data_IF_407401653832
#
_entry.id   IF_407401653832
#
_cell.length_a   1.000
_cell.length_b   1.000
_cell.length_c   1.000
_cell.angle_alpha   90.00
_cell.angle_beta   90.00
_cell.angle_gamma   90.00
#
_symmetry.space_group_name_H-M   'P 1'
#
loop_
_entity.id
_entity.type
_entity.pdbx_description
1 polymer ?
#
# COMPACT_ATOMS: atom_id res chain seq x y z
N UNK A 1 -31.63 14.32 9.84
CA UNK A 1 -30.19 15.46 8.76
C UNK A 1 -29.17 16.01 9.51
N UNK A 2 -28.27 15.53 9.79
CA UNK A 2 -27.10 15.80 10.04
C UNK A 2 -26.20 16.06 9.34
N UNK A 3 -25.45 17.35 9.15
CA UNK A 3 -24.48 17.87 7.84
C UNK A 3 -23.62 17.01 8.26
N UNK A 4 -23.14 16.68 7.13
CA UNK A 4 -21.94 16.37 7.09
C UNK A 4 -20.52 17.13 6.59
N UNK A 5 -19.80 17.28 7.86
CA UNK A 5 -18.99 18.22 7.74
C UNK A 5 -17.79 17.85 6.90
N UNK A 6 -17.57 18.39 6.08
CA UNK A 6 -16.38 17.95 4.56
C UNK A 6 -15.08 18.17 5.89
N UNK A 7 -14.28 17.21 6.38
CA UNK A 7 -13.01 17.59 6.80
C UNK A 7 -12.29 18.46 5.23
N UNK A 8 -12.12 19.94 5.32
CA UNK A 8 -11.17 20.42 4.82
C UNK A 8 -10.19 20.27 4.58
N UNK A 9 -9.35 20.52 3.56
CA UNK A 9 -7.50 20.13 3.70
C UNK A 9 -6.87 21.22 4.76
N UNK A 10 -6.35 20.64 5.45
CA UNK A 10 -5.74 21.11 6.14
C UNK A 10 -5.20 22.25 6.50
N UNK A 11 -5.56 23.50 6.84
CA UNK A 11 -5.43 24.86 6.31
C UNK A 11 -4.24 25.54 6.97
N UNK A 12 -3.08 24.75 6.79
CA UNK A 12 -1.97 25.23 7.62
C UNK A 12 -0.84 25.61 6.80
N UNK A 13 -0.86 26.12 5.92
CA UNK A 13 -0.34 27.73 5.87
C UNK A 13 1.26 27.66 5.30
N UNK A 14 1.19 27.26 4.33
CA UNK A 14 2.56 28.12 3.51
C UNK A 14 1.86 28.38 1.91
N UNK A 15 1.26 29.83 2.23
CA UNK A 15 0.82 30.62 0.79
C UNK A 15 1.68 30.89 -0.41
N UNK A 16 3.24 29.89 -0.37
CA UNK A 16 3.97 29.89 -2.19
C UNK A 16 3.48 28.02 -2.07
N UNK A 17 2.12 27.77 -1.92
CA UNK A 17 2.27 26.19 -2.18
C UNK A 17 1.72 26.67 -3.94
N UNK A 18 2.14 27.10 -4.48
CA UNK A 18 1.84 27.64 -6.10
C UNK A 18 1.31 25.83 -6.79
N UNK A 19 0.05 25.86 -6.82
CA UNK A 19 -1.18 24.50 -7.53
C UNK A 19 -0.18 25.08 -8.85
N UNK A 20 0.11 23.72 -9.51
CA UNK A 20 0.42 24.16 -11.27
C UNK A 20 -0.50 23.51 -11.83
N UNK A 21 -0.03 23.22 -13.03
CA UNK A 21 -0.87 22.66 -13.93
C UNK A 21 0.52 21.65 -14.87
N UNK A 22 0.46 20.63 -15.10
CA UNK A 22 1.12 19.77 -16.37
C UNK A 22 0.56 19.13 -17.04
N UNK A 23 1.05 19.21 -18.45
CA UNK A 23 0.25 18.73 -19.65
C UNK A 23 0.97 16.91 -19.59
N UNK A 24 0.19 16.15 -20.41
CA UNK A 24 0.66 15.04 -20.96
C UNK A 24 2.08 15.00 -21.14
N UNK A 25 2.94 16.22 -21.91
CA UNK A 25 3.93 16.37 -22.12
C UNK A 25 5.19 16.43 -21.34
N UNK A 26 4.78 17.19 -20.09
CA UNK A 26 5.09 17.57 -19.23
C UNK A 26 5.16 16.66 -18.04
N UNK A 27 4.13 15.75 -18.28
CA UNK A 27 4.54 14.42 -17.31
C UNK A 27 5.48 13.27 -18.19
N UNK A 28 5.44 12.93 -19.34
CA UNK A 28 6.61 12.53 -19.99
C UNK A 28 7.80 13.72 -19.65
N UNK A 29 8.30 14.03 -19.90
CA UNK A 29 9.37 15.01 -19.17
C UNK A 29 9.36 14.56 -17.54
N UNK A 30 8.50 14.70 -16.66
CA UNK A 30 8.55 13.84 -15.53
C UNK A 30 9.78 13.07 -15.11
N UNK A 31 8.67 11.49 -15.65
CA UNK A 31 9.29 10.65 -16.01
C UNK A 31 10.61 10.25 -16.91
N UNK A 32 11.08 11.20 -17.75
CA UNK A 32 12.67 11.43 -18.21
C UNK A 32 13.64 11.73 -17.07
N UNK A 33 13.45 12.73 -16.74
CA UNK A 33 14.12 13.57 -15.53
C UNK A 33 13.96 12.02 -14.10
N UNK A 34 13.30 11.88 -13.80
CA UNK A 34 13.02 10.53 -13.02
C UNK A 34 14.13 9.60 -13.26
N UNK A 35 14.61 9.01 -14.28
CA UNK A 35 15.51 7.97 -14.98
C UNK A 35 16.75 8.69 -14.80
N UNK A 36 17.25 10.03 -15.82
CA UNK A 36 18.59 10.95 -15.87
C UNK A 36 18.97 10.52 -14.32
N UNK A 37 18.05 11.26 -13.29
CA UNK A 37 18.45 10.98 -11.71
C UNK A 37 18.60 9.35 -11.28
N UNK A 38 18.57 8.74 -11.98
CA UNK A 38 18.89 7.08 -11.39
C UNK A 38 18.11 6.38 -11.04
N UNK A 39 16.47 6.76 -11.15
CA UNK A 39 15.72 6.23 -10.59
C UNK A 39 14.73 4.85 -11.56
N UNK A 40 14.84 3.83 -10.89
CA UNK A 40 14.04 2.57 -11.61
C UNK A 40 12.18 3.30 -11.72
N UNK A 41 11.69 3.73 -12.83
CA UNK A 41 10.12 3.95 -12.90
C UNK A 41 9.25 2.51 -13.14
N UNK A 42 8.45 2.75 -11.76
CA UNK A 42 7.91 1.79 -11.29
C UNK A 42 6.11 2.41 -11.64
N UNK A 43 5.28 1.92 -12.37
CA UNK A 43 4.09 2.71 -12.67
C UNK A 43 2.82 1.55 -13.06
N UNK A 44 1.61 2.16 -13.60
CA UNK A 44 0.54 1.28 -13.70
C UNK A 44 0.69 1.19 -15.17
N UNK A 45 0.73 -0.44 -15.21
CA UNK A 45 0.73 -0.79 -17.31
C UNK A 45 -0.39 -1.90 -17.17
N UNK A 46 -0.86 -1.94 -18.04
CA UNK A 46 -1.93 -3.02 -19.14
C UNK A 46 -0.91 -4.16 -18.68
N UNK A 47 -1.06 -5.52 -18.32
CA UNK A 47 -0.17 -6.17 -18.09
C UNK A 47 -1.32 -8.06 -17.27
N UNK A 48 -1.23 -9.20 -18.38
CA UNK A 48 -2.03 -9.81 -17.53
C UNK A 48 -3.23 -10.23 -17.34
N UNK A 49 -3.90 -9.38 -17.99
CA UNK A 49 -5.64 -8.47 -18.21
C UNK A 49 -6.17 -8.03 -16.92
N UNK A 50 -4.55 -7.46 -16.29
CA UNK A 50 -5.03 -6.25 -14.99
C UNK A 50 -4.03 -5.09 -15.36
N UNK A 51 -4.80 -3.88 -14.98
CA UNK A 51 -3.61 -2.78 -14.44
C UNK A 51 -2.88 -2.98 -13.15
N UNK A 52 -1.71 -3.51 -13.36
CA UNK A 52 -0.42 -3.49 -12.26
C UNK A 52 0.64 -2.48 -12.30
N UNK A 53 1.21 -2.32 -11.04
CA UNK A 53 2.23 -1.71 -11.14
C UNK A 53 3.79 -2.59 -11.52
N UNK A 54 4.16 -2.16 -12.56
CA UNK A 54 5.36 -2.51 -13.06
C UNK A 54 6.33 -2.02 -13.12
N UNK A 55 7.42 -2.19 -13.68
CA UNK A 55 8.48 -1.35 -15.00
C UNK A 55 7.89 -0.60 -15.94
N UNK A 56 8.02 0.96 -16.14
CA UNK A 56 7.30 1.71 -17.02
C UNK A 56 8.59 2.16 -17.61
N UNK A 57 8.78 2.38 -18.94
CA UNK A 57 9.72 3.53 -19.99
C UNK A 57 9.46 5.01 -20.35
N UNK A 58 8.04 5.52 -19.71
CA UNK A 58 7.83 6.49 -19.97
C UNK A 58 5.91 6.56 -20.12
N UNK A 59 5.75 7.80 -20.33
CA UNK A 59 4.13 8.10 -20.38
C UNK A 59 3.06 7.15 -21.51
N UNK A 60 3.61 6.58 -22.11
CA UNK A 60 3.01 5.36 -23.48
C UNK A 60 2.54 4.45 -22.51
N UNK A 61 3.45 4.39 -21.57
CA UNK A 61 3.31 2.57 -20.84
C UNK A 61 1.58 2.51 -19.94
N UNK A 62 1.47 3.72 -19.67
CA UNK A 62 0.50 4.55 -18.70
C UNK A 62 -0.89 3.91 -19.37
N UNK A 63 -1.95 3.13 -18.94
CA UNK A 63 -3.24 2.49 -19.32
C UNK A 63 -4.22 3.46 -20.03
N UNK A 64 -3.82 4.65 -20.47
CA UNK A 64 -4.29 5.53 -21.21
C UNK A 64 -5.52 4.87 -21.99
N UNK A 65 -6.71 5.75 -21.49
CA UNK A 65 -8.14 5.12 -22.01
C UNK A 65 -8.41 3.46 -21.40
N UNK A 66 -7.72 3.21 -20.44
CA UNK A 66 -8.72 2.17 -19.53
C UNK A 66 -8.37 2.15 -18.08
N UNK A 67 -9.77 1.57 -18.00
CA UNK A 67 -10.09 1.02 -16.38
C UNK A 67 -10.05 -0.29 -15.80
N UNK A 68 -10.83 -0.70 -14.99
CA UNK A 68 -11.45 -1.73 -14.34
C UNK A 68 -12.65 -1.95 -13.56
N UNK A 69 -13.95 -2.55 -14.09
CA UNK A 69 -15.16 -3.01 -13.90
C UNK A 69 -14.53 -3.79 -12.32
N UNK A 70 -14.88 -3.55 -11.19
CA UNK A 70 -14.15 -4.30 -9.83
C UNK A 70 -15.62 -4.76 -8.54
N UNK A 71 -15.98 -6.09 -8.34
CA UNK A 71 -17.16 -6.12 -8.04
C UNK A 71 -16.44 -7.65 -7.05
N UNK A 72 -17.29 -8.39 -6.10
CA UNK A 72 -16.33 -8.86 -4.90
C UNK A 72 -16.41 -10.50 -6.00
N UNK A 73 -15.44 -10.78 -5.98
CA UNK A 73 -14.63 -12.22 -7.00
C UNK A 73 -14.56 -11.96 -8.09
N UNK A 74 -14.90 -10.37 -8.59
CA UNK A 74 -15.06 -10.05 -10.12
C UNK A 74 -13.73 -8.72 -10.23
N UNK A 75 -12.72 -9.10 -11.60
CA UNK A 75 -12.17 -7.83 -12.15
C UNK A 75 -12.00 -8.08 -13.68
N UNK A 76 -12.41 -6.95 -14.18
CA UNK A 76 -12.66 -6.82 -15.74
C UNK A 76 -12.40 -5.64 -16.65
N UNK A 77 -10.91 -5.58 -16.91
CA UNK A 77 -10.90 -4.43 -18.05
C UNK A 77 -11.87 -4.00 -18.71
N UNK A 78 -11.78 -2.76 -18.81
CA UNK A 78 -12.67 -1.51 -19.93
C UNK A 78 -12.26 -1.03 -20.60
N UNK A 79 -12.28 -0.72 -21.91
CA UNK A 79 -11.82 1.06 -22.53
C UNK A 79 -12.98 1.83 -22.02
N UNK A 80 -12.69 2.94 -21.68
CA UNK A 80 -13.27 4.56 -21.19
C UNK A 80 -13.33 5.08 -22.44
N UNK A 81 -14.05 6.00 -22.89
CA UNK A 81 -14.38 6.95 -23.81
C UNK A 81 -13.31 7.86 -24.03
N UNK A 82 -12.74 8.50 -22.56
CA UNK A 82 -11.85 9.80 -22.64
C UNK A 82 -10.18 8.74 -22.75
N UNK A 83 -9.44 9.46 -22.80
CA UNK A 83 -7.96 9.49 -22.80
C UNK A 83 -7.43 9.56 -21.74
N UNK A 84 -7.69 9.27 -20.34
CA UNK A 84 -7.45 9.37 -18.95
C UNK A 84 -6.55 8.34 -18.64
N UNK A 85 -5.48 8.81 -18.01
CA UNK A 85 -4.17 8.08 -17.76
C UNK A 85 -4.37 7.23 -16.36
N UNK A 86 -4.93 7.76 -15.64
CA UNK A 86 -4.63 7.38 -14.57
C UNK A 86 -6.69 7.11 -13.69
N UNK A 87 -7.85 7.16 -14.64
CA UNK A 87 -8.84 6.45 -14.99
C UNK A 87 -9.10 5.48 -14.36
N UNK A 88 -8.34 4.80 -13.47
CA UNK A 88 -8.80 3.69 -13.13
C UNK A 88 -8.14 3.23 -11.17
N UNK A 89 -9.15 2.43 -10.64
CA UNK A 89 -8.35 2.18 -8.95
C UNK A 89 -7.41 1.75 -8.75
N UNK A 90 -7.49 0.51 -8.05
CA UNK A 90 -6.47 -0.03 -7.97
C UNK A 90 -6.28 -1.36 -8.56
N UNK A 91 -4.76 -1.71 -8.87
CA UNK A 91 -4.65 -3.30 -9.18
C UNK A 91 -4.63 -4.21 -8.35
N UNK A 92 -4.19 -5.67 -8.61
CA UNK A 92 -3.63 -6.38 -8.13
C UNK A 92 -2.67 -6.36 -7.25
N UNK A 93 -1.55 -5.69 -7.11
CA UNK A 93 -0.25 -5.04 -7.31
C UNK A 93 -0.34 -4.35 -6.58
N UNK A 94 0.87 -3.97 -4.99
CA UNK A 94 1.12 -2.54 -4.58
C UNK A 94 1.99 -2.43 -4.74
N UNK A 95 2.65 -1.42 -3.91
CA UNK A 95 4.08 -0.99 -3.46
C UNK A 95 4.78 -2.20 -3.05
N UNK A 96 4.05 -2.79 -1.53
CA UNK A 96 4.67 -4.20 -0.72
C UNK A 96 5.64 -5.08 -1.89
N UNK A 97 4.93 -5.11 -2.92
CA UNK A 97 5.82 -6.25 -3.90
C UNK A 97 7.29 -6.19 -4.06
N UNK A 98 7.60 -4.20 -4.62
CA UNK A 98 9.19 -3.41 -4.38
C UNK A 98 9.78 -3.61 -3.29
N UNK A 99 9.06 -2.99 -2.08
CA UNK A 99 9.73 -2.41 -0.99
C UNK A 99 9.78 -4.08 -0.42
N UNK A 100 8.50 -4.85 -0.12
CA UNK A 100 8.39 -6.00 1.11
C UNK A 100 8.50 -7.28 -0.03
N UNK A 101 9.39 -7.32 -0.92
CA UNK A 101 9.33 -8.59 -1.98
C UNK A 101 9.02 -10.05 -1.52
N UNK A 102 7.74 -11.01 -2.38
CA UNK A 102 7.61 -11.98 -1.90
C UNK A 102 8.15 -13.10 -1.52
N UNK A 103 9.59 -13.29 -2.32
CA UNK A 103 11.34 -14.03 -1.74
C UNK A 103 11.99 -12.71 -1.78
N UNK A 104 13.19 -13.04 -0.19
CA UNK A 104 13.96 -12.47 -0.53
C UNK A 104 15.50 -13.56 0.25
N UNK A 105 16.32 -13.28 -0.17
CA UNK A 105 17.41 -13.99 -0.18
C UNK A 105 18.30 -13.37 1.46
N UNK A 106 18.00 -14.16 2.60
CA UNK A 106 18.75 -13.85 3.95
C UNK A 106 19.79 -13.70 3.90
N UNK A 107 20.62 -15.13 3.52
CA UNK A 107 22.15 -15.55 3.50
C UNK A 107 22.25 -16.81 2.67
N UNK A 108 23.54 -16.54 2.31
CA UNK A 108 24.08 -17.82 1.38
C UNK A 108 25.11 -18.48 1.51
N UNK A 109 25.44 -19.80 1.42
CA UNK A 109 26.88 -20.35 1.50
C UNK A 109 27.19 -21.36 0.55
N UNK A 110 28.44 -21.26 0.33
CA UNK A 110 29.13 -21.89 -0.54
C UNK A 110 30.20 -22.35 0.08
N UNK A 111 30.20 -24.10 0.22
CA UNK A 111 31.78 -25.07 0.60
C UNK A 111 32.02 -25.30 -0.96
N UNK A 112 33.58 -24.46 -0.89
CA UNK A 112 34.39 -25.61 -2.10
C UNK A 112 35.28 -26.20 -1.24
N UNK A 113 35.43 -27.19 -1.47
CA UNK A 113 36.47 -28.59 -1.07
C UNK A 113 37.86 -28.16 -0.65
N UNK A 114 38.12 -26.94 -1.24
CA UNK A 114 39.74 -27.07 -1.64
C UNK A 114 39.71 -25.52 -0.92
N UNK A 115 38.75 -24.47 -0.68
CA UNK A 115 38.97 -23.16 0.22
C UNK A 115 37.74 -22.73 1.06
N UNK A 116 37.29 -23.82 1.48
CA UNK A 116 36.52 -24.00 2.95
C UNK A 116 35.17 -22.86 2.62
N UNK A 117 34.44 -22.61 3.39
CA UNK A 117 33.28 -21.82 3.63
C UNK A 117 33.48 -20.47 3.13
N UNK A 118 32.71 -19.71 2.04
CA UNK A 118 32.37 -18.46 1.87
C UNK A 118 30.89 -18.04 2.21
N UNK A 119 30.47 -16.75 2.19
CA UNK A 119 28.97 -17.02 2.51
C UNK A 119 28.78 -15.28 2.58
N UNK A 120 27.44 -15.49 1.49
CA UNK A 120 27.17 -13.64 1.30
C UNK A 120 26.21 -13.69 1.99
N UNK A 121 25.81 -12.55 3.17
CA UNK A 121 24.72 -12.42 3.69
C UNK A 121 24.12 -11.20 2.75
N UNK A 122 22.40 -11.32 2.57
CA UNK A 122 21.81 -10.69 1.48
C UNK A 122 22.29 -9.23 1.87
N UNK A 123 22.69 -8.71 2.34
CA UNK A 123 23.17 -6.90 2.73
C UNK A 123 23.99 -6.28 1.64
N UNK A 124 24.87 -7.31 1.01
CA UNK A 124 26.13 -6.78 0.54
C UNK A 124 25.32 -5.25 -0.69
N UNK A 125 25.99 -4.14 -0.30
CA UNK A 125 25.68 -3.66 -1.60
C UNK A 125 26.39 -3.44 -2.88
N UNK A 126 28.08 -3.75 -2.22
CA UNK A 126 28.84 -3.66 -3.50
C UNK A 126 29.68 -4.56 -3.09
N UNK A 127 30.03 -5.84 -3.48
CA UNK A 127 31.40 -6.43 -3.08
C UNK A 127 31.14 -7.85 -4.58
N UNK A 128 32.33 -7.47 -5.32
CA UNK A 128 32.01 -8.74 -6.26
C UNK A 128 33.60 -9.46 -5.86
N UNK A 129 33.85 -10.61 -5.27
CA UNK A 129 34.69 -10.93 -5.15
C UNK A 129 34.75 -12.32 -6.32
N UNK A 130 35.61 -11.81 -7.36
CA UNK A 130 35.57 -12.22 -8.50
C UNK A 130 35.51 -14.23 -8.59
N UNK A 131 34.92 -14.87 -9.17
CA UNK A 131 34.71 -16.22 -9.14
C UNK A 131 33.61 -16.62 -10.33
N UNK A 132 34.11 -17.08 -10.80
CA UNK A 132 33.06 -17.66 -12.39
C UNK A 132 31.68 -18.79 -11.50
N UNK A 133 30.67 -17.85 -10.78
CA UNK A 133 29.49 -19.08 -10.36
C UNK A 133 28.32 -18.70 -11.90
N UNK A 134 28.57 -19.92 -12.57
CA UNK A 134 27.48 -19.86 -13.64
C UNK A 134 26.17 -19.04 -13.38
N UNK A 135 25.54 -18.33 -14.09
CA UNK A 135 24.93 -17.24 -14.49
C UNK A 135 23.28 -18.09 -14.65
N UNK A 136 23.04 -18.95 -14.18
CA UNK A 136 21.99 -19.47 -13.83
C UNK A 136 20.64 -19.88 -12.78
N UNK A 137 20.69 -18.55 -11.72
CA UNK A 137 19.77 -18.34 -10.91
C UNK A 137 19.57 -17.34 -10.17
N UNK A 138 20.02 -15.99 -11.07
CA UNK A 138 19.68 -14.84 -10.29
C UNK A 138 17.76 -14.72 -10.82
N UNK A 139 17.04 -15.00 -9.78
CA UNK A 139 15.49 -14.58 -9.32
C UNK A 139 15.71 -13.16 -8.87
N UNK A 140 15.16 -12.40 -10.09
CA UNK A 140 15.25 -10.83 -10.00
C UNK A 140 14.75 -10.52 -8.83
N UNK A 141 13.95 -11.09 -8.07
CA UNK A 141 13.32 -10.80 -6.84
C UNK A 141 14.19 -10.50 -5.55
N UNK A 142 15.23 -11.49 -5.83
CA UNK A 142 15.87 -11.91 -4.39
C UNK A 142 17.15 -11.22 -4.31
N UNK A 143 17.59 -10.18 -5.50
CA UNK A 143 18.23 -9.52 -5.57
C UNK A 143 18.31 -7.78 -4.77
N UNK A 144 19.11 -7.02 -4.34
CA UNK A 144 19.27 -5.67 -4.08
C UNK A 144 18.07 -4.93 -5.67
N UNK A 145 17.91 -3.90 -5.65
CA UNK A 145 17.57 -3.26 -6.61
C UNK A 145 18.74 -2.18 -7.09
N UNK A 146 19.24 -2.43 -8.26
CA UNK A 146 19.99 -1.72 -9.23
C UNK A 146 20.08 -0.10 -8.63
N UNK A 147 19.29 0.30 -8.50
CA UNK A 147 18.80 2.03 -7.99
C UNK A 147 17.49 2.57 -6.97
N UNK A 148 17.30 3.32 -6.75
CA UNK A 148 16.13 3.93 -6.19
C UNK A 148 14.84 3.74 -6.96
N UNK A 149 13.66 3.39 -6.16
CA UNK A 149 12.82 3.21 -7.28
C UNK A 149 11.75 4.87 -7.22
N UNK A 150 11.41 4.71 -8.35
CA UNK A 150 10.39 6.50 -8.79
C UNK A 150 8.99 5.43 -8.69
N UNK A 151 7.97 5.54 -7.59
CA UNK A 151 6.51 4.93 -7.95
C UNK A 151 5.69 5.89 -8.22
N UNK A 152 5.22 5.43 -9.30
CA UNK A 152 4.32 6.63 -10.18
C UNK A 152 2.77 6.27 -10.65
N UNK A 153 1.87 7.28 -9.98
CA UNK A 153 0.58 6.45 -10.20
C UNK A 153 0.01 6.33 -8.55
N UNK A 154 0.66 6.46 -7.64
CA UNK A 154 0.58 5.75 -6.34
C UNK A 154 -0.84 6.32 -5.90
N UNK A 155 -1.80 6.02 -5.01
CA UNK A 155 -3.03 6.33 -4.78
C UNK A 155 -3.19 6.36 -3.56
N UNK A 156 -4.13 7.54 -2.79
CA UNK A 156 -4.00 7.78 -1.56
C UNK A 156 -4.26 6.70 -0.52
N UNK A 157 -5.01 5.69 -1.02
CA UNK A 157 -5.07 4.34 0.04
C UNK A 157 -3.85 3.22 -0.11
N UNK A 158 -2.59 3.64 -0.89
CA UNK A 158 -1.67 3.16 -1.07
C UNK A 158 -0.67 3.70 -0.11
N UNK A 159 -0.60 5.18 -0.20
CA UNK A 159 0.54 5.86 0.55
C UNK A 159 0.00 5.84 1.95
N UNK A 160 -1.47 5.41 2.32
CA UNK A 160 -1.64 4.81 3.72
C UNK A 160 -1.06 3.71 3.91
N UNK A 161 -1.19 2.47 3.11
CA UNK A 161 -0.62 1.26 3.12
C UNK A 161 0.97 1.35 3.26
N UNK A 162 1.57 2.38 2.79
CA UNK A 162 2.83 2.52 2.63
C UNK A 162 3.48 3.09 4.21
N UNK A 163 2.59 4.28 4.75
CA UNK A 163 2.51 4.73 5.99
C UNK A 163 2.64 3.36 7.03
N UNK A 164 1.67 3.01 6.83
CA UNK A 164 1.57 1.48 7.75
C UNK A 164 2.65 0.89 7.57
N UNK A 165 3.28 0.22 7.12
CA UNK A 165 4.30 -0.64 6.54
C UNK A 165 5.41 -0.04 6.93
N UNK A 166 5.48 1.16 6.95
CA UNK A 166 6.76 2.29 7.30
C UNK A 166 6.78 1.99 8.93
N UNK A 167 5.76 1.85 9.31
CA UNK A 167 5.50 1.85 11.03
C UNK A 167 5.72 0.43 11.58
N UNK A 168 5.16 -0.48 10.58
CA UNK A 168 5.38 -1.78 11.53
C UNK A 168 6.90 -2.15 11.03
N UNK A 169 7.78 -1.92 9.99
CA UNK A 169 9.00 -2.41 9.78
C UNK A 169 10.59 -1.53 10.03
N UNK A 170 9.85 -0.15 10.24
CA UNK A 170 11.04 0.60 10.59
C UNK A 170 10.42 1.60 12.13
N UNK A 171 9.32 1.00 12.46
CA UNK A 171 9.07 2.06 13.54
C UNK A 171 8.89 1.33 14.84
N UNK A 172 9.34 0.04 15.26
CA UNK A 172 9.73 -0.80 15.97
C UNK A 172 11.05 -1.14 16.60
N UNK A 173 11.27 -2.12 18.21
CA UNK A 173 12.39 -2.05 18.28
C UNK A 173 13.62 -2.43 17.57
N UNK A 174 13.46 -3.37 16.43
CA UNK A 174 14.10 -3.97 15.27
C UNK A 174 13.72 -3.39 14.28
N UNK A 175 14.58 -2.85 13.48
CA UNK A 175 14.01 -2.34 12.08
C UNK A 175 14.48 -3.90 10.65
N UNK A 176 13.35 -3.72 9.87
CA UNK A 176 14.07 -4.91 8.75
C UNK A 176 14.98 -3.92 7.66
N UNK A 177 16.29 -4.13 7.51
CA UNK A 177 16.96 -3.60 6.81
C UNK A 177 16.91 -3.50 5.41
N UNK A 178 16.32 -4.24 5.12
CA UNK A 178 16.33 -4.95 3.39
C UNK A 178 14.87 -4.21 3.03
N UNK A 179 14.09 -3.82 4.04
CA UNK A 179 12.61 -2.73 3.45
C UNK A 179 13.55 -1.53 3.74
N UNK A 180 14.02 -0.98 4.27
CA UNK A 180 14.80 -0.13 5.07
C UNK A 180 15.29 0.73 3.35
N UNK A 181 16.44 -0.11 3.18
CA UNK A 181 17.40 -0.18 2.10
C UNK A 181 16.61 -0.25 0.71
N UNK A 182 15.68 -0.82 0.73
CA UNK A 182 14.23 -0.54 -0.52
C UNK A 182 13.99 0.94 -0.11
N UNK A 183 13.40 1.06 0.58
CA UNK A 183 12.62 2.12 0.93
C UNK A 183 13.15 3.45 1.20
N UNK A 184 14.36 3.66 1.08
CA UNK A 184 15.59 4.85 1.21
C UNK A 184 15.80 5.04 0.13
N UNK A 185 15.58 6.55 0.02
CA UNK A 185 15.70 7.81 -1.33
C UNK A 185 14.23 7.15 -2.91
N UNK A 186 13.67 6.01 -2.20
CA UNK A 186 12.18 6.17 -3.26
C UNK A 186 11.84 7.71 -3.37
N UNK A 187 11.54 8.04 -4.86
CA UNK A 187 10.28 8.97 -4.88
C UNK A 187 8.63 8.69 -5.39
N UNK A 188 8.01 9.24 -4.67
CA UNK A 188 6.43 9.22 -4.97
C UNK A 188 5.93 10.20 -5.91
N UNK A 189 5.29 9.95 -7.06
CA UNK A 189 4.50 10.44 -7.80
C UNK A 189 3.08 10.35 -7.43
N UNK A 190 2.57 10.33 -6.63
CA UNK A 190 1.30 9.75 -6.02
C UNK A 190 -0.37 10.53 -6.98
N UNK A 191 -1.62 10.00 -7.24
CA UNK A 191 -2.50 10.87 -7.86
C UNK A 191 -3.82 10.43 -7.19
N UNK A 192 -4.18 11.74 -6.51
CA UNK A 192 -5.67 11.43 -5.85
C UNK A 192 -6.34 10.66 -7.15
N UNK A 193 -7.25 9.90 -6.78
CA UNK A 193 -8.81 9.11 -7.28
C UNK A 193 -9.53 9.34 -7.55
N UNK A 194 -9.54 9.65 -9.08
CA UNK A 194 -10.94 10.26 -9.61
C UNK A 194 -11.95 9.45 -10.21
N UNK A 195 -11.46 7.59 -9.97
CA UNK A 195 -12.01 7.05 -10.02
C UNK A 195 -11.85 5.58 -9.39
N UNK A 196 -12.67 5.78 -8.48
CA UNK A 196 -12.99 4.38 -7.58
C UNK A 196 -13.67 2.84 -7.88
N UNK A 197 -12.84 2.31 -7.40
CA UNK A 197 -13.67 0.31 -7.96
C UNK A 197 -15.00 0.38 -7.21
N UNK A 198 -15.66 -0.33 -7.79
CA UNK A 198 -17.08 -0.80 -6.75
C UNK A 198 -17.23 -1.84 -5.38
N UNK A 199 -15.59 -2.16 -5.38
CA UNK A 199 -15.25 -2.63 -4.15
C UNK A 199 -14.64 -1.78 -2.78
N UNK A 200 -14.33 -0.63 -3.47
CA UNK A 200 -13.81 0.29 -2.76
C UNK A 200 -14.69 1.25 -1.54
N UNK A 201 -13.53 1.33 -0.45
CA UNK A 201 -14.55 1.99 0.65
C UNK A 201 -13.46 3.05 1.57
N UNK A 202 -12.15 3.46 0.83
CA UNK A 202 -11.19 4.08 1.33
C UNK A 202 -11.42 5.44 1.97
N UNK A 203 -12.61 5.90 1.82
CA UNK A 203 -13.51 6.98 2.42
C UNK A 203 -13.74 6.76 4.09
N UNK A 204 -14.31 5.49 4.37
CA UNK A 204 -14.40 4.93 5.45
C UNK A 204 -13.43 4.52 6.40
N UNK A 205 -12.18 4.51 5.77
CA UNK A 205 -10.92 4.42 6.40
C UNK A 205 -9.96 5.87 6.32
N UNK A 206 -10.45 6.82 6.01
CA UNK A 206 -9.78 7.72 5.73
C UNK A 206 -8.35 7.46 5.21
N UNK A 207 -8.56 7.15 4.11
CA UNK A 207 -7.25 6.62 3.69
C UNK A 207 -7.12 7.10 1.60
N UNK A 208 -8.23 7.83 1.68
CA UNK A 208 -8.39 8.27 0.39
C UNK A 208 -9.88 9.37 -0.12
N UNK A 209 -10.15 9.51 -1.38
CA UNK A 209 -9.99 9.34 -2.44
C UNK A 209 -8.78 11.00 -2.72
N UNK A 210 -8.50 11.84 -1.93
CA UNK A 210 -7.64 12.85 -2.19
C UNK A 210 -6.30 12.66 -1.22
N UNK A 211 -5.33 13.02 -1.84
CA UNK A 211 -3.98 13.49 -1.12
C UNK A 211 -3.80 14.11 -0.06
N UNK A 212 -3.00 13.77 0.57
CA UNK A 212 -2.80 14.92 2.03
C UNK A 212 -0.97 14.85 2.27
N UNK A 213 -0.28 13.74 2.46
CA UNK A 213 0.90 13.92 2.78
C UNK A 213 1.92 12.32 2.02
N UNK A 214 2.67 12.26 2.62
CA UNK A 214 3.63 10.89 2.08
C UNK A 214 4.00 11.08 0.55
N UNK A 215 4.43 12.17 -0.18
CA UNK A 215 4.65 11.97 -1.66
C UNK A 215 5.57 12.98 -2.04
N UNK A 216 6.31 12.80 -2.79
CA UNK A 216 7.01 14.24 -3.46
C UNK A 216 6.48 14.98 -4.63
N UNK A 217 5.41 14.37 -5.19
CA UNK A 217 4.72 15.69 -6.28
C UNK A 217 3.34 14.38 -6.29
N UNK A 218 2.30 15.06 -6.05
CA UNK A 218 1.12 15.25 -6.21
C UNK A 218 0.45 15.39 -7.19
N UNK A 219 -0.57 14.43 -8.22
CA UNK A 219 -1.15 14.91 -9.20
C UNK A 219 -2.64 14.65 -8.97
N UNK A 220 -3.88 15.29 -9.76
CA UNK A 220 -5.20 15.45 -9.99
C UNK A 220 -5.12 15.36 -10.96
N UNK A 221 -5.72 14.51 -12.15
CA UNK A 221 -6.18 14.28 -13.58
C UNK A 221 -7.55 14.96 -13.27
N UNK A 222 -7.62 16.11 -14.44
CA UNK A 222 -8.70 16.77 -14.58
C UNK A 222 -9.53 16.19 -15.60
N UNK A 223 -10.61 17.15 -15.76
CA UNK A 223 -11.66 16.58 -16.60
C UNK A 223 -11.62 16.90 -18.14
N UNK A 224 -11.04 16.18 -18.91
CA UNK A 224 -11.22 17.08 -20.50
C UNK A 224 -12.88 17.34 -20.80
N UNK A 225 -12.69 18.79 -20.85
CA UNK A 225 -13.81 19.72 -21.80
C UNK A 225 -13.96 18.95 -22.93
N UNK A 226 -15.13 18.41 -24.03
CA UNK A 226 -15.18 18.32 -25.20
C UNK A 226 -15.14 19.66 -26.16
N UNK A 227 -15.76 20.53 -25.33
CA UNK A 227 -15.65 22.30 -25.64
C UNK A 227 -14.44 23.12 -25.28
N UNK A 228 -13.45 22.12 -24.62
CA UNK A 228 -12.56 23.21 -24.60
C UNK A 228 -11.93 23.05 -26.15
N UNK A 229 -10.99 23.94 -25.89
CA UNK A 229 -9.70 23.55 -27.36
C UNK A 229 -8.60 22.27 -26.86
N UNK A 230 -8.39 21.71 -28.03
CA UNK A 230 -7.38 20.15 -27.74
C UNK A 230 -5.94 20.91 -27.23
N UNK A 231 -6.17 21.28 -25.34
CA UNK A 231 -5.41 21.27 -24.60
C UNK A 231 -4.36 20.44 -24.03
N UNK A 232 -4.79 18.97 -24.37
CA UNK A 232 -4.36 17.83 -24.30
C UNK A 232 -4.77 17.73 -22.48
N UNK A 233 -4.57 16.15 -22.08
CA UNK A 233 -4.74 15.57 -21.08
C UNK A 233 -3.94 16.64 -19.78
N UNK A 234 -4.76 17.62 -18.73
CA UNK A 234 -4.49 18.72 -17.78
C UNK A 234 -4.24 17.80 -16.85
N UNK A 235 -3.23 17.68 -15.75
CA UNK A 235 -2.51 17.40 -14.27
C UNK A 235 -2.58 18.36 -13.52
N UNK A 236 -3.19 18.73 -12.63
CA UNK A 236 -3.06 19.83 -11.36
C UNK A 236 -1.86 19.01 -10.64
N UNK A 237 -1.21 19.82 -10.47
CA UNK A 237 0.41 19.58 -9.88
C UNK A 237 0.19 19.88 -8.21
N UNK A 238 0.35 19.02 -7.33
CA UNK A 238 0.84 19.46 -6.21
C UNK A 238 2.53 18.92 -5.41
N UNK A 239 3.27 19.73 -4.84
CA UNK A 239 4.69 19.74 -4.48
C UNK A 239 4.38 19.10 -2.70
N UNK A 240 4.85 17.44 -2.84
CA UNK A 240 4.95 17.23 -1.55
C UNK A 240 5.95 17.36 -0.63
N UNK A 241 7.56 17.70 -1.78
CA UNK A 241 8.63 17.80 -0.78
C UNK A 241 9.64 18.57 -2.00
N UNK A 242 10.32 18.63 -0.85
CA UNK A 242 12.18 19.51 -1.58
C UNK A 242 12.29 18.88 -2.57
N UNK A 243 12.52 17.54 -2.71
CA UNK A 243 13.07 16.52 -4.40
C UNK A 243 11.94 17.27 -4.97
N UNK A 244 10.44 17.08 -4.65
CA UNK A 244 9.69 17.34 -5.54
C UNK A 244 9.73 18.58 -6.39
N UNK A 245 10.18 19.53 -5.19
CA UNK A 245 10.28 20.85 -5.68
C UNK A 245 11.51 20.90 -6.98
N UNK A 246 12.53 20.25 -6.29
CA UNK A 246 14.11 20.12 -7.37
C UNK A 246 13.71 20.10 -8.63
N UNK A 247 12.71 18.54 -8.84
CA UNK A 247 12.59 18.43 -9.96
C UNK A 247 11.66 19.26 -10.99
N UNK A 248 10.91 19.63 -10.33
CA UNK A 248 9.82 20.86 -11.46
C UNK A 248 10.73 21.95 -12.04
N UNK A 249 12.18 22.40 -11.91
CA UNK A 249 12.87 23.21 -12.71
C UNK A 249 13.10 22.46 -13.78
N UNK A 250 13.01 20.92 -14.33
CA UNK A 250 13.24 20.46 -15.49
C UNK A 250 11.93 20.01 -16.37
N UNK A 251 10.64 20.34 -15.94
CA UNK A 251 9.40 19.97 -16.32
C UNK A 251 8.51 21.29 -16.46
N UNK A 252 8.09 21.18 -18.19
CA UNK A 252 7.10 22.36 -18.10
C UNK A 252 6.08 22.44 -17.50
N UNK A 253 6.17 23.78 -16.87
CA UNK A 253 4.86 23.89 -16.00
C UNK A 253 4.30 24.99 -16.34
N UNK A 254 2.97 25.59 -15.34
CA UNK A 254 2.24 26.95 -15.31
C UNK A 254 2.18 27.06 -14.33
N UNK A 255 1.26 27.91 -13.48
CA UNK A 255 0.58 28.33 -12.66
C UNK A 255 -1.09 27.75 -13.05
N UNK A 256 -1.47 27.33 -11.89
CA UNK A 256 -3.01 26.67 -11.81
C UNK A 256 -4.10 27.89 -11.85
N UNK A 257 -5.00 27.48 -13.12
CA UNK A 257 -6.27 28.75 -12.19
C UNK A 257 -6.87 28.26 -11.41
N UNK A 258 -8.19 29.14 -10.82
CA UNK A 258 -9.05 28.68 -9.61
C UNK A 258 -9.90 28.12 -10.40
N UNK A 259 -10.27 27.90 -11.38
CA UNK A 259 -11.52 27.14 -12.00
C UNK A 259 -10.82 25.44 -12.21
N UNK A 260 -9.28 25.51 -12.17
CA UNK A 260 -8.70 24.16 -12.51
C UNK A 260 -8.65 23.70 -11.19
N UNK A 261 -7.92 24.37 -10.19
CA UNK A 261 -8.09 24.09 -8.29
C UNK A 261 -9.47 23.67 -8.04
N UNK A 262 -10.17 24.31 -8.42
CA UNK A 262 -11.72 23.98 -7.81
C UNK A 262 -12.56 22.62 -8.90
N UNK A 263 -12.20 22.58 -9.56
CA UNK A 263 -12.30 21.29 -10.97
C UNK A 263 -11.80 20.00 -10.00
N UNK A 264 -10.06 20.06 -9.70
CA UNK A 264 -9.35 18.97 -9.07
C UNK A 264 -10.23 18.67 -7.43
N UNK A 265 -10.75 19.50 -6.90
CA UNK A 265 -11.43 19.16 -5.91
C UNK A 265 -12.32 18.48 -5.71
N UNK A 266 -13.44 19.08 -7.09
CA UNK A 266 -14.73 18.22 -7.60
C UNK A 266 -14.51 17.09 -8.29
N UNK A 267 -13.14 16.62 -8.91
CA UNK A 267 -12.67 15.09 -8.89
C UNK A 267 -12.82 14.33 -7.97
N UNK A 268 -12.19 14.79 -6.91
CA UNK A 268 -11.79 14.05 -5.53
C UNK A 268 -13.36 13.84 -4.80
N UNK A 269 -13.89 14.83 -4.67
CA UNK A 269 -15.33 14.90 -3.99
C UNK A 269 -16.48 14.08 -4.61
N UNK A 270 -16.49 13.55 -6.09
CA UNK A 270 -17.44 13.25 -6.60
C UNK A 270 -16.66 11.60 -6.94
N UNK A 271 -15.71 11.07 -6.78
CA UNK A 271 -14.50 10.22 -6.20
C UNK A 271 -15.31 9.58 -4.87
N UNK A 272 -15.39 10.18 -3.84
CA UNK A 272 -15.35 10.05 -2.68
C UNK A 272 -17.28 9.25 -2.56
N UNK A 273 -17.93 10.51 -3.00
CA UNK A 273 -19.28 10.13 -2.92
C UNK A 273 -19.71 9.26 -4.50
N UNK A 274 -19.29 8.51 -5.14
CA UNK A 274 -19.24 7.56 -6.17
C UNK A 274 -18.58 5.98 -5.10
N UNK A 275 -18.30 6.05 -4.01
CA UNK A 275 -18.20 4.79 -3.40
C UNK A 275 -19.31 4.33 -3.00
N UNK A 276 -19.98 3.05 -3.33
CA UNK A 276 -20.79 2.81 -2.91
C UNK A 276 -20.89 1.38 -1.53
N UNK A 277 -19.48 1.61 -0.99
CA UNK A 277 -19.28 0.61 0.25
C UNK A 277 -19.15 1.78 1.19
N UNK A 278 -19.38 1.41 2.06
CA UNK A 278 -19.83 1.83 3.47
C UNK A 278 -19.65 1.09 4.77
N UNK A 279 -18.37 1.58 5.19
CA UNK A 279 -18.04 0.52 6.46
C UNK A 279 -17.96 1.64 8.01
N UNK A 280 -18.71 1.81 9.10
CA UNK A 280 -18.99 2.54 9.78
C UNK A 280 -18.06 2.09 11.31
N UNK A 281 -17.09 3.39 11.13
CA UNK A 281 -16.01 2.77 11.83
C UNK A 281 -15.94 3.11 14.04
N UNK A 282 -16.91 3.92 13.80
CA UNK A 282 -17.85 4.33 14.99
C UNK A 282 -17.87 3.54 16.19
N UNK A 283 -17.28 2.95 17.03
CA UNK A 283 -17.47 1.82 17.79
C UNK A 283 -17.64 0.04 17.45
N UNK A 284 -16.78 0.53 15.98
CA UNK A 284 -16.57 -0.97 15.32
C UNK A 284 -15.95 -1.89 15.85
N UNK A 285 -14.74 -1.44 16.52
CA UNK A 285 -13.67 -2.26 16.85
C UNK A 285 -14.66 -3.02 18.68
N UNK A 286 -14.93 -2.22 18.92
CA UNK A 286 -15.99 -2.53 20.49
C UNK A 286 -16.81 -3.45 19.89
N UNK A 287 -17.83 -3.52 18.91
CA UNK A 287 -18.73 -4.64 18.29
C UNK A 287 -17.89 -5.64 18.24
N UNK A 288 -16.97 -5.84 17.47
CA UNK A 288 -16.43 -7.42 16.78
C UNK A 288 -15.91 -7.71 17.82
N UNK A 289 -15.20 -7.11 18.91
CA UNK A 289 -14.58 -8.17 20.04
C UNK A 289 -15.96 -8.42 20.67
N UNK A 290 -16.80 -7.69 20.95
CA UNK A 290 -18.09 -8.50 21.75
C UNK A 290 -18.65 -10.21 21.13
N UNK A 291 -18.36 -10.26 19.97
CA UNK A 291 -19.23 -11.27 19.32
C UNK A 291 -18.04 -12.37 18.78
N UNK A 292 -16.72 -12.29 19.83
CA UNK A 292 -15.68 -13.39 19.42
C UNK A 292 -16.40 -14.86 19.29
N UNK A 293 -16.81 -15.04 20.09
CA UNK A 293 -17.71 -16.92 19.90
C UNK A 293 -19.21 -16.52 19.30
N UNK A 294 -19.24 -15.68 18.19
CA UNK A 294 -20.65 -15.59 17.32
C UNK A 294 -20.36 -16.96 16.28
N UNK A 295 -21.34 -17.44 16.21
CA UNK A 295 -21.73 -18.42 15.09
C UNK A 295 -21.40 -17.88 13.80
N UNK A 296 -22.20 -16.43 13.40
CA UNK A 296 -21.97 -16.09 11.76
C UNK A 296 -20.41 -16.28 11.55
N UNK A 297 -19.34 -16.03 12.38
CA UNK A 297 -17.78 -16.36 12.04
C UNK A 297 -17.65 -18.26 11.49
N UNK A 298 -18.54 -18.79 11.68
CA UNK A 298 -18.66 -20.33 10.99
C UNK A 298 -19.39 -20.07 9.44
N UNK A 299 -20.22 -19.10 9.35
CA UNK A 299 -20.77 -19.22 8.20
C UNK A 299 -20.26 -18.68 6.99
N UNK A 300 -19.18 -17.45 7.33
CA UNK A 300 -17.59 -17.05 6.92
C UNK A 300 -16.78 -18.01 6.69
N UNK A 301 -16.35 -19.08 7.72
CA UNK A 301 -15.67 -19.69 7.30
C UNK A 301 -15.91 -20.53 6.06
N UNK A 302 -16.78 -21.55 6.24
CA UNK A 302 -18.17 -22.13 5.28
C UNK A 302 -17.65 -21.83 3.81
N UNK A 303 -17.65 -20.72 3.38
CA UNK A 303 -17.58 -19.89 2.25
C UNK A 303 -15.92 -19.77 1.74
N UNK A 304 -15.13 -19.43 2.62
CA UNK A 304 -13.63 -18.91 2.76
C UNK A 304 -13.47 -20.72 2.34
N UNK A 305 -12.68 -20.50 0.71
CA UNK A 305 -11.60 -21.00 0.50
C UNK A 305 -10.03 -21.70 1.90
N UNK A 306 -9.69 -20.26 2.39
CA UNK A 306 -8.60 -19.99 2.53
C UNK A 306 -7.29 -20.10 2.03
N UNK A 307 -7.66 -19.70 0.95
CA UNK A 307 -6.63 -19.56 -0.50
C UNK A 307 -5.52 -18.43 -0.23
N UNK A 308 -5.51 -17.86 0.57
CA UNK A 308 -4.22 -16.61 0.99
C UNK A 308 -4.79 -15.43 -0.06
N UNK A 309 -5.66 -15.33 -1.23
CA UNK A 309 -5.32 -14.23 -1.35
C UNK A 309 -5.55 -12.77 -1.13
N UNK A 310 -6.66 -13.16 -0.24
CA UNK A 310 -6.71 -11.75 0.39
C UNK A 310 -5.70 -10.78 1.54
N UNK A 311 -4.79 -11.65 1.65
CA UNK A 311 -3.23 -11.17 2.37
C UNK A 311 -2.28 -11.06 1.63
N UNK A 312 -2.21 -11.63 0.38
CA UNK A 312 -1.34 -11.66 -0.56
C UNK A 312 -1.83 -9.99 -1.29
N UNK A 313 -2.86 -10.23 -1.81
CA UNK A 313 -2.78 -8.64 -2.84
C UNK A 313 -3.29 -7.46 -1.34
N UNK A 314 -3.33 -7.49 -0.24
CA UNK A 314 -2.98 -6.65 0.64
C UNK A 314 -1.98 -5.91 0.99
N UNK A 315 -1.92 -4.30 0.97
CA UNK A 315 -0.89 -3.61 0.54
C UNK A 315 -0.28 -3.66 2.45
N UNK A 316 -1.15 -3.93 3.42
CA UNK A 316 -0.89 -3.30 4.50
C UNK A 316 -0.12 -4.60 5.11
N UNK A 317 -0.59 -6.19 4.69
CA UNK A 317 -0.14 -7.34 4.96
C UNK A 317 1.22 -7.64 5.04
N UNK A 318 1.73 -7.70 5.92
CA UNK A 318 3.46 -8.34 5.67
C UNK A 318 4.45 -9.37 6.62
N UNK A 319 3.07 -10.35 6.84
CA UNK A 319 3.27 -11.80 7.04
C UNK A 319 4.54 -12.52 6.51
N UNK A 320 6.03 -13.03 7.25
CA UNK A 320 6.28 -13.73 6.00
C UNK A 320 7.00 -15.46 6.96
N UNK A 321 7.26 -16.12 6.59
CA UNK A 321 8.27 -16.93 7.24
C UNK A 321 9.71 -17.43 6.61
N UNK A 322 10.78 -18.48 6.69
CA UNK A 322 11.70 -18.74 6.69
C UNK A 322 11.91 -20.00 6.42
N UNK A 323 12.79 -20.25 5.29
CA UNK A 323 13.19 -21.32 4.98
C UNK A 323 14.73 -21.43 4.54
N UNK A 324 15.04 -22.74 4.99
CA UNK A 324 16.40 -22.95 4.54
C UNK A 324 16.06 -24.23 3.58
N UNK A 325 17.17 -24.03 2.42
CA UNK A 325 17.21 -25.15 1.28
C UNK A 325 18.69 -25.45 1.59
N UNK A 326 19.02 -26.84 1.44
CA UNK A 326 20.25 -27.55 0.54
C UNK A 326 20.38 -27.81 -0.24
N UNK A 327 21.18 -27.94 -0.93
CA UNK A 327 21.57 -28.61 -2.47
C UNK A 327 21.95 -30.03 -1.98
N UNK A 328 21.81 -31.23 -2.98
CA UNK A 328 21.81 -32.32 -2.64
C UNK A 328 23.65 -32.83 -1.97
N UNK A 329 24.24 -31.87 -2.74
CA UNK A 329 26.03 -32.06 -2.74
C UNK A 329 26.68 -31.71 -1.29
N UNK A 330 25.60 -30.74 -0.21
CA UNK A 330 25.90 -30.73 0.90
C UNK A 330 26.88 -28.76 0.36
N UNK A 331 27.04 -28.36 -1.12
CA UNK A 331 28.07 -27.29 -1.25
C UNK A 331 27.15 -25.80 -1.00
N UNK A 332 26.42 -26.01 -1.12
CA UNK A 332 25.04 -24.96 -0.95
C UNK A 332 24.21 -25.12 -0.18
N UNK A 333 23.81 -24.12 0.74
CA UNK A 333 22.87 -23.63 1.61
C UNK A 333 22.39 -21.83 1.78
N UNK A 334 21.12 -21.80 1.60
CA UNK A 334 20.18 -20.89 1.26
C UNK A 334 19.09 -20.71 2.35
N UNK A 335 19.48 -19.44 2.74
CA UNK A 335 18.36 -18.44 3.94
C UNK A 335 17.16 -17.88 2.85
N UNK A 336 15.86 -18.28 2.87
CA UNK A 336 15.20 -17.18 2.15
C UNK A 336 14.17 -17.04 3.18
N UNK A 337 13.67 -15.49 2.87
CA UNK A 337 11.75 -15.34 3.23
C UNK A 337 11.36 -15.01 2.79
N UNK A 338 10.36 -15.75 2.51
CA UNK A 338 8.77 -15.79 1.40
C UNK A 338 7.19 -14.71 2.46
N UNK A 339 6.70 -14.68 1.93
CA UNK A 339 5.63 -14.35 2.35
C UNK A 339 4.94 -15.34 2.84
N UNK A 340 4.61 -15.21 3.94
CA UNK A 340 3.49 -16.54 4.33
C UNK A 340 2.04 -15.58 4.49
N UNK A 341 1.26 -16.55 5.29
CA UNK A 341 -0.36 -16.00 5.12
C UNK A 341 -1.08 -16.22 6.24
N UNK A 342 -1.27 -15.73 7.60
CA UNK A 342 -2.54 -16.13 8.60
C UNK A 342 -3.13 -16.72 8.08
N UNK A 343 -3.84 -17.60 7.23
CA UNK A 343 -4.86 -18.54 6.68
C UNK A 343 -3.79 -19.83 6.29
N UNK A 344 -2.42 -19.86 6.17
CA UNK A 344 -1.83 -21.37 5.94
C UNK A 344 -1.84 -21.95 7.54
N UNK A 345 -1.91 -23.08 7.21
CA UNK A 345 -1.97 -24.13 8.17
C UNK A 345 -0.30 -23.78 9.28
N UNK A 346 0.61 -23.75 8.54
CA UNK A 346 1.71 -23.78 8.96
C UNK A 346 2.39 -22.32 9.90
N UNK A 347 1.55 -21.31 9.29
CA UNK A 347 2.33 -19.90 9.89
C UNK A 347 1.92 -19.80 11.40
N UNK A 348 0.49 -20.81 11.90
CA UNK A 348 1.02 -20.74 13.76
C UNK A 348 0.90 -22.15 14.25
N UNK A 349 1.93 -22.90 13.45
CA UNK A 349 2.02 -24.00 13.82
C UNK A 349 3.53 -23.55 15.00
N UNK A 350 2.99 -24.03 16.01
CA UNK A 350 4.03 -23.96 17.05
C UNK A 350 4.11 -25.96 17.86
N UNK A 351 4.95 -25.93 18.92
CA UNK A 351 4.85 -27.08 19.71
C UNK A 351 3.26 -28.07 19.84
N UNK A 352 2.60 -28.56 19.38
CA UNK A 352 1.64 -29.45 19.33
C UNK A 352 0.58 -29.16 18.45
N UNK A 353 0.99 -28.51 17.60
CA UNK A 353 0.01 -28.28 16.00
C UNK A 353 -0.31 -26.51 15.97
N UNK A 354 -0.99 -26.38 14.93
CA UNK A 354 -1.31 -25.18 14.45
C UNK A 354 -2.63 -24.21 15.61
N UNK A 355 -2.16 -23.33 16.31
CA UNK A 355 -3.25 -22.81 17.16
C UNK A 355 -4.88 -22.04 16.09
N UNK A 356 -4.55 -22.62 14.88
CA UNK A 356 -5.94 -21.88 14.31
C UNK A 356 -6.49 -22.87 13.60
N UNK A 357 -7.02 -24.10 13.70
CA UNK A 357 -7.21 -25.31 13.05
C UNK A 357 -8.64 -25.45 11.85
N UNK A 358 -9.62 -24.27 12.03
CA UNK A 358 -10.49 -24.27 11.09
C UNK A 358 -10.09 -22.82 10.29
N UNK A 359 -11.04 -22.57 9.27
CA UNK A 359 -10.84 -21.43 8.48
C UNK A 359 -12.06 -20.11 9.00
N UNK A 360 -12.66 -20.42 9.58
CA UNK A 360 -13.39 -19.50 10.74
C UNK A 360 -13.03 -19.03 11.57
N UNK A 361 -11.74 -19.46 12.41
CA UNK A 361 -10.80 -18.71 13.48
C UNK A 361 -9.57 -18.04 12.90
N UNK A 362 -9.17 -18.43 11.71
CA UNK A 362 -8.33 -17.59 10.57
C UNK A 362 -8.95 -16.45 9.76
N UNK A 363 -10.21 -16.82 9.58
CA UNK A 363 -10.56 -15.19 9.10
C UNK A 363 -11.04 -14.45 10.16
N UNK A 364 -11.23 -14.90 11.32
CA UNK A 364 -11.64 -14.02 12.28
C UNK A 364 -10.53 -13.65 12.81
N UNK A 365 -9.14 -13.86 13.13
CA UNK A 365 -7.91 -13.68 13.14
C UNK A 365 -7.61 -12.48 12.26
N UNK A 366 -7.69 -12.52 11.29
CA UNK A 366 -7.48 -11.70 10.04
C UNK A 366 -8.57 -10.28 10.20
N UNK A 367 -10.03 -10.54 10.33
CA UNK A 367 -10.59 -9.73 9.82
C UNK A 367 -10.59 -8.44 11.72
N UNK A 368 -10.30 -9.30 12.83
CA UNK A 368 -10.42 -8.30 13.94
C UNK A 368 -8.84 -7.51 13.82
N UNK A 369 -7.62 -8.50 13.42
CA UNK A 369 -6.18 -7.88 13.12
C UNK A 369 -6.47 -6.40 12.26
N UNK A 370 -7.23 -6.59 11.02
CA UNK A 370 -7.02 -5.65 11.06
C UNK A 370 -8.13 -4.47 10.88
N UNK A 371 -9.39 -4.49 11.75
CA UNK A 371 -10.44 -3.71 11.87
C UNK A 371 -10.76 -3.09 13.65
N UNK A 372 -10.04 -4.35 14.28
CA UNK A 372 -9.86 -3.75 16.16
C UNK A 372 -8.73 -4.43 16.41
N UNK A 373 -8.40 -4.89 16.51
CA UNK A 373 -6.97 -5.37 17.44
C UNK A 373 -5.66 -4.68 16.58
N UNK A 374 -5.64 -4.50 15.31
CA UNK A 374 -4.35 -3.13 15.42
C UNK A 374 -4.39 -1.59 16.17
N UNK A 375 -5.55 -1.26 15.72
CA UNK A 375 -5.55 0.02 17.13
C UNK A 375 -4.81 -0.34 18.07
N UNK A 376 -4.86 -1.52 18.86
CA UNK A 376 -4.31 -1.34 20.40
C UNK A 376 -2.81 -1.29 19.68
N UNK A 377 -2.15 -1.86 19.13
CA UNK A 377 -0.95 -1.70 18.53
C UNK A 377 0.26 -0.65 18.00
N UNK A 378 -0.98 -0.07 16.93
CA UNK A 378 -0.46 1.10 16.19
C UNK A 378 -1.49 2.54 16.16
N UNK A 379 -2.16 2.17 17.10
CA UNK A 379 -3.37 3.45 16.78
C UNK A 379 -3.95 4.14 15.73
N UNK A 380 -4.31 2.85 14.81
CA UNK A 380 -5.04 2.89 13.91
C UNK A 380 -5.53 1.76 13.31
N UNK A 381 -6.35 1.91 12.24
CA UNK A 381 -7.10 0.31 11.79
C UNK A 381 -5.71 -0.14 10.72
N UNK A 382 -5.72 -1.15 10.34
CA UNK A 382 -4.74 -1.70 10.03
C UNK A 382 -5.09 -2.03 8.31
N UNK A 383 -6.52 -2.01 8.24
CA UNK A 383 -7.35 -1.84 6.94
C UNK A 383 -7.69 0.14 6.25
N UNK A 384 -7.06 -0.19 4.63
CA UNK A 384 -7.18 1.62 4.24
C UNK A 384 -7.98 1.37 3.00
N UNK A 385 -9.24 0.27 3.40
CA UNK A 385 -10.31 0.08 2.06
C UNK A 385 -10.27 0.13 0.51
N UNK A 386 -8.78 -0.21 0.49
CA UNK A 386 -8.74 -0.38 -0.94
C UNK A 386 -9.49 -1.81 -1.90
N UNK A 387 -9.97 -2.04 -1.17
CA UNK A 387 -11.05 -2.93 -1.62
C UNK A 387 -10.60 -4.52 -2.17
N UNK A 388 -8.62 -4.67 -2.49
CA UNK A 388 -8.53 -5.49 -3.62
C UNK A 388 -9.01 -7.26 -2.50
N UNK A 389 -8.81 -7.11 -1.71
CA UNK A 389 -9.14 -8.38 -0.62
C UNK A 389 -10.78 -8.69 -0.58
N UNK A 390 -12.21 -8.02 -1.78
CA UNK A 390 -13.28 -8.29 -1.98
C UNK A 390 -13.10 -8.95 -3.43
N UNK A 391 -11.76 -7.72 -4.28
CA UNK A 391 -12.21 -7.68 -5.53
C UNK A 391 -11.65 -9.82 -6.11
N UNK A 392 -10.32 -9.45 -5.44
CA UNK A 392 -9.91 -10.98 -5.52
C UNK A 392 -10.11 -12.11 -4.52
N UNK A 393 -11.44 -12.17 -3.85
CA UNK A 393 -11.96 -12.96 -3.64
C UNK A 393 -12.54 -14.09 -4.47
N UNK A 394 -11.70 -15.21 -4.86
CA UNK A 394 -12.55 -16.21 -5.45
C UNK A 394 -13.94 -16.68 -5.57
N UNK A 395 -14.46 -16.42 -3.77
CA UNK A 395 -15.66 -16.70 -3.67
C UNK A 395 -16.91 -15.75 -3.16
N UNK A 396 -16.38 -14.28 -3.52
CA UNK A 396 -16.97 -13.52 -3.19
C UNK A 396 -16.88 -12.66 -1.76
N UNK A 397 -16.38 -13.60 -0.52
CA UNK A 397 -16.10 -12.53 0.52
C UNK A 397 -15.65 -11.00 0.29
N UNK A 398 -17.18 -10.63 1.28
CA UNK A 398 -16.47 -8.70 0.90
C UNK A 398 -16.74 -8.08 2.83
N UNK A 399 -15.35 -7.83 2.82
CA UNK A 399 -15.26 -7.61 4.16
C UNK A 399 -15.92 -6.39 4.67
N UNK A 400 -16.38 -5.82 3.69
CA UNK A 400 -17.12 -4.32 4.67
C UNK A 400 -18.38 -5.22 4.65
N UNK A 401 -19.34 -6.10 4.09
CA UNK A 401 -20.63 -6.60 4.62
C UNK A 401 -20.30 -7.67 5.52
N UNK A 402 -19.42 -8.66 5.76
CA UNK A 402 -19.15 -9.14 6.92
C UNK A 402 -18.38 -8.63 7.81
N UNK A 403 -18.00 -7.43 7.90
CA UNK A 403 -17.80 -6.72 9.21
C UNK A 403 -19.32 -6.12 9.59
N UNK A 404 -19.81 -5.77 8.62
CA UNK A 404 -21.24 -5.04 9.29
C UNK A 404 -22.31 -5.48 9.85
N UNK A 405 -22.36 -7.22 9.11
CA UNK A 405 -23.03 -8.11 9.64
C UNK A 405 -22.52 -8.75 11.41
N UNK A 406 -21.45 -8.60 11.50
CA UNK A 406 -20.47 -8.81 13.25
C UNK A 406 -21.08 -7.81 13.69
N UNK A 407 -21.10 -6.92 13.05
CA UNK A 407 -21.30 -5.50 14.33
C UNK A 407 -22.83 -5.17 14.56
N UNK A 408 -23.66 -5.58 13.60
CA UNK A 408 -25.03 -5.63 14.01
C UNK A 408 -25.83 -6.88 14.84
N UNK A 409 -24.82 -8.02 14.60
CA UNK A 409 -25.15 -9.08 15.64
C UNK A 409 -24.71 -8.89 16.94
N UNK A 410 -23.69 -8.03 17.06
CA UNK A 410 -22.95 -7.43 18.36
C UNK A 410 -24.20 -6.86 19.31
N UNK A 411 -24.59 -5.86 18.74
CA UNK A 411 -26.51 -4.71 18.71
C UNK A 411 -27.12 -6.07 19.39
N UNK A 412 -27.40 -6.83 18.76
CA UNK A 412 -28.70 -7.65 19.11
C UNK A 412 -28.54 -8.77 19.85
N UNK A 413 -26.78 -8.54 20.85
CA UNK A 413 -26.93 -9.51 21.81
C UNK A 413 -27.83 -9.04 22.79
N UNK A 414 -28.36 -9.66 23.62
CA UNK A 414 -28.88 -8.71 25.43
C UNK A 414 -28.18 -9.20 26.54
N UNK A 415 -27.47 -7.48 27.13
CA UNK A 415 -26.25 -7.80 27.88
C UNK A 415 -25.20 -7.25 27.31
N UNK A 416 -25.05 -6.63 26.49
CA UNK A 416 -23.84 -5.91 26.00
C UNK A 416 -23.90 -4.71 26.42
N UNK A 417 -22.63 -3.89 27.16
CA UNK A 417 -23.35 -2.58 27.80
C UNK A 417 -23.01 -1.60 26.06
N UNK A 418 -24.13 -0.67 26.42
CA UNK A 418 -23.98 0.61 25.00
C UNK A 418 -22.49 1.10 25.57
N UNK A 419 -21.44 1.03 24.20
CA UNK A 419 -20.10 2.07 24.27
C UNK A 419 -20.61 3.34 25.33
N UNK A 420 -19.74 4.05 26.03
CA UNK A 420 -20.07 5.08 26.68
C UNK A 420 -19.48 5.57 25.19
N UNK A 421 -19.67 7.42 25.38
CA UNK A 421 -19.20 8.20 24.05
C UNK A 421 -17.79 8.27 24.23
N UNK A 422 -17.18 8.40 22.92
CA UNK A 422 -15.62 8.73 22.74
C UNK A 422 -15.14 9.35 23.39
N UNK A 423 -14.53 9.46 25.08
CA UNK A 423 -13.73 10.50 25.15
C UNK A 423 -13.04 11.44 24.05
N UNK A 424 -12.97 13.11 24.07
CA UNK A 424 -11.76 13.52 23.32
C UNK A 424 -10.46 12.71 23.65
N UNK A 425 -9.86 12.29 22.43
CA UNK A 425 -8.14 12.26 22.63
C UNK A 425 -7.52 13.12 23.26
N UNK A 426 -6.55 13.42 24.16
CA UNK A 426 -5.79 13.92 24.72
C UNK A 426 -5.17 14.61 23.48
N UNK A 427 -5.18 15.37 23.29
CA UNK A 427 -3.67 16.24 22.18
C UNK A 427 -3.02 15.87 22.86
N UNK A 428 -1.89 15.66 21.40
CA UNK A 428 -0.53 14.81 21.20
C UNK A 428 0.25 15.90 22.21
N UNK A 429 0.79 15.34 23.53
CA UNK A 429 1.54 15.46 24.57
C UNK A 429 3.20 15.45 23.81
N UNK A 430 3.56 16.88 23.80
CA UNK A 430 5.00 17.17 23.19
C UNK A 430 5.71 16.31 23.93
N UNK A 431 6.61 15.95 22.48
CA UNK A 431 7.78 14.88 22.89
C UNK A 431 8.63 15.03 23.99
N UNK A 432 8.99 13.98 24.91
CA UNK A 432 9.88 15.00 25.73
C UNK A 432 11.35 14.95 24.92
N UNK A 433 11.99 16.27 25.37
CA UNK A 433 13.52 15.70 24.69
C UNK A 433 14.61 14.95 25.27
N UNK A 434 15.14 14.90 24.45
CA UNK A 434 16.60 14.03 24.87
C UNK A 434 17.05 14.66 25.72
N UNK A 435 17.36 14.15 27.18
CA UNK A 435 17.95 14.28 28.35
C UNK A 435 19.70 14.39 27.94
N UNK A 436 20.53 15.49 28.01
CA UNK A 436 21.52 15.53 27.46
C UNK A 436 22.81 14.57 28.52
N UNK A 437 23.06 13.36 27.64
CA UNK A 437 23.83 12.72 28.67
C UNK A 437 25.21 13.36 28.81
N UNK A 438 25.87 13.57 30.01
CA UNK A 438 26.89 14.02 30.83
C UNK A 438 27.69 13.50 30.10
N UNK A 439 29.09 13.99 29.45
CA UNK A 439 30.32 13.83 28.91
C UNK A 439 31.44 12.60 29.91
N UNK A 440 31.61 11.98 29.50
CA UNK A 440 32.50 11.20 30.41
C UNK A 440 33.55 11.94 30.16
N UNK A 441 34.15 12.08 31.55
CA UNK A 441 35.44 12.70 31.17
C UNK A 441 36.62 11.60 31.44
N UNK A 442 37.64 11.30 30.74
CA UNK A 442 38.83 10.86 30.50
C UNK A 442 39.52 10.66 31.87
N UNK A 443 39.53 9.93 32.08
CA UNK A 443 40.82 9.40 33.66
C UNK A 443 40.94 8.13 33.20
#
# INVERSE_FOLDING_TARGET
MAQVQGVALNDNQDPDTRRLVITRDGLAVLLNALRRHGYRLIGPRLGDGAIQFTDIDGVDDLPQGWTAVQEAGHYRLQRRADAALFGYAVGPHSLKRYLHPPRLRLWRMHRDAMQGCSSDSGADPGGDPGGDAETSDRDPQTTAPAGPFAFVGVRPCELRALAIQDRVLLGGQQIDPHYQARRAGCFIVAVACGSPGGTCFCQSMQAGPGLRDGFDLGLTELDTDPTDPPQGQRLLLAIGSARGRALLTEIPHRPATAAEIAQGERVVARAADAMGRHLDGDGLRERLLAVLEHPYWDQVGARCLGCTNCTLVCPTCFCTSVEDHTDLTGQYAERTRRWDSCFTGDFSYIHGGSVRQHRAARYRQWLLHKLATWHDQFGSPGCVGCGRCITWCPVGIDLSAEAAALAAAAASQPGLPTAPPADPSPAPTSAPQPAAMPARRHE
#
